data_IF_410513254256
#
_entry.id   IF_410513254256
#
_cell.length_a   1.000
_cell.length_b   1.000
_cell.length_c   1.000
_cell.angle_alpha   90.00
_cell.angle_beta   90.00
_cell.angle_gamma   90.00
#
_symmetry.space_group_name_H-M   'P 1'
#
loop_
_entity.id
_entity.type
_entity.pdbx_description
1 polymer ?
#
# COMPACT_ATOMS: atom_id res chain seq x y z
N UNK A 1 7.83 4.90 0.98
CA UNK A 1 7.34 5.82 2.05
C UNK A 1 7.78 5.27 3.40
N UNK A 2 8.01 6.41 4.34
CA UNK A 2 8.49 6.55 5.26
C UNK A 2 8.02 4.94 6.55
N UNK A 3 6.37 5.46 6.36
CA UNK A 3 5.56 4.28 7.11
C UNK A 3 5.43 2.51 6.91
N UNK A 4 5.92 2.58 5.57
CA UNK A 4 6.08 0.88 5.00
C UNK A 4 8.06 0.38 5.30
N UNK A 5 8.52 1.46 4.89
CA UNK A 5 9.82 0.97 5.23
C UNK A 5 10.61 0.93 6.75
N UNK A 6 10.02 1.34 7.68
CA UNK A 6 9.71 1.39 9.04
C UNK A 6 9.07 -0.16 9.67
N UNK A 7 8.03 -0.57 8.90
CA UNK A 7 7.44 -2.46 8.99
C UNK A 7 8.20 -3.25 8.38
N UNK A 8 9.32 -3.15 7.59
CA UNK A 8 9.75 -3.81 6.69
C UNK A 8 8.81 -4.41 5.37
N UNK A 9 8.07 -3.70 5.27
CA UNK A 9 7.96 -3.72 3.85
C UNK A 9 8.52 -2.62 2.75
N UNK A 10 9.41 -3.74 1.58
CA UNK A 10 9.60 -3.07 0.35
C UNK A 10 8.84 -2.97 -0.45
N UNK A 11 8.73 -2.06 -1.35
CA UNK A 11 7.90 -1.54 -2.26
C UNK A 11 8.61 -2.36 -3.19
N UNK A 12 7.99 -3.25 -4.08
CA UNK A 12 8.13 -4.24 -5.54
C UNK A 12 7.65 -2.96 -6.66
N UNK A 13 6.95 -2.66 -6.60
CA UNK A 13 5.68 -2.31 -7.72
C UNK A 13 4.85 -1.08 -7.27
N UNK A 14 5.09 0.26 -7.98
CA UNK A 14 4.22 1.11 -8.35
C UNK A 14 3.40 1.64 -8.82
N UNK A 15 2.34 1.32 -9.36
CA UNK A 15 1.36 2.28 -10.28
C UNK A 15 0.29 3.62 -9.65
N UNK A 16 0.43 4.43 -10.16
CA UNK A 16 -0.32 5.73 -10.13
C UNK A 16 -1.34 6.06 -10.88
N UNK A 17 -2.66 6.32 -11.12
CA UNK A 17 -3.78 6.97 -12.00
C UNK A 17 -4.42 7.30 -12.20
N UNK A 18 -4.99 8.45 -12.53
CA UNK A 18 -5.55 9.76 -12.51
C UNK A 18 -6.88 9.01 -13.00
N UNK A 19 -8.12 8.31 -12.16
CA UNK A 19 -8.98 8.05 -13.09
C UNK A 19 -10.25 9.32 -13.29
N UNK A 20 -10.39 10.67 -12.58
CA UNK A 20 -10.64 11.53 -13.27
C UNK A 20 -10.14 12.97 -13.37
N UNK A 21 -10.17 13.30 -14.33
CA UNK A 21 -9.60 14.65 -14.05
C UNK A 21 -10.13 16.05 -14.69
N UNK A 22 -11.49 15.92 -14.46
CA UNK A 22 -12.61 17.18 -13.46
C UNK A 22 -12.37 17.96 -12.53
N UNK A 23 -12.95 18.60 -12.37
CA UNK A 23 -13.31 19.85 -11.36
C UNK A 23 -12.35 18.85 -10.03
N UNK A 24 -12.97 17.71 -9.96
CA UNK A 24 -12.35 16.90 -8.18
C UNK A 24 -11.62 15.70 -9.08
N UNK A 25 -10.36 16.00 -8.77
CA UNK A 25 -9.51 14.60 -9.29
C UNK A 25 -9.62 13.63 -8.66
N UNK A 26 -9.51 12.16 -9.39
CA UNK A 26 -9.44 10.96 -8.10
C UNK A 26 -8.04 9.99 -8.86
N UNK A 27 -7.73 10.10 -7.50
CA UNK A 27 -6.61 9.61 -7.81
C UNK A 27 -6.56 7.97 -7.54
N UNK A 28 -6.11 7.00 -8.21
CA UNK A 28 -5.64 5.47 -7.56
C UNK A 28 -4.46 5.25 -7.90
N UNK A 29 -4.10 4.76 -6.28
CA UNK A 29 -2.44 4.11 -6.34
C UNK A 29 -2.63 2.41 -6.10
N UNK A 30 -1.99 1.98 -6.68
CA UNK A 30 -1.85 0.20 -6.79
C UNK A 30 -0.20 0.13 -5.93
N UNK A 31 -0.10 -0.92 -5.27
CA UNK A 31 1.15 -0.71 -4.82
C UNK A 31 1.15 -2.33 -4.61
N UNK A 32 2.65 -2.86 -4.96
CA UNK A 32 2.92 -4.08 -4.60
C UNK A 32 4.04 -3.84 -3.42
N UNK A 33 4.04 -4.90 -2.43
CA UNK A 33 4.89 -5.08 -1.70
C UNK A 33 5.81 -6.16 -1.19
N UNK A 34 6.97 -6.45 -0.86
CA UNK A 34 7.05 -7.73 -0.40
C UNK A 34 7.75 -7.34 1.03
N UNK A 35 7.52 -8.45 1.63
CA UNK A 35 7.78 -8.12 3.31
C UNK A 35 8.82 -9.13 3.38
N UNK A 36 9.66 -8.58 4.68
CA UNK A 36 11.13 -8.96 5.02
C UNK A 36 10.32 -10.28 5.96
N UNK A 37 11.14 -11.37 6.22
CA UNK A 37 10.70 -12.57 7.25
C UNK A 37 10.04 -11.94 8.57
N UNK A 38 10.42 -10.43 9.04
CA UNK A 38 9.85 -10.07 10.06
C UNK A 38 8.74 -9.28 10.42
N UNK A 39 8.10 -9.23 9.08
CA UNK A 39 6.81 -8.67 8.53
C UNK A 39 6.05 -9.22 8.26
N UNK A 40 4.52 -8.46 9.18
CA UNK A 40 3.60 -9.13 8.86
C UNK A 40 2.37 -8.73 8.57
N UNK A 41 1.19 -9.13 7.55
CA UNK A 41 0.50 -8.50 6.96
C UNK A 41 -0.44 -7.31 7.91
N UNK A 42 -0.91 -7.73 9.33
CA UNK A 42 -1.05 -6.89 10.39
C UNK A 42 -0.42 -6.19 10.36
N UNK A 43 0.97 -5.88 10.82
CA UNK A 43 1.65 -4.53 11.28
C UNK A 43 1.78 -3.94 10.12
N UNK A 44 1.92 -4.42 8.67
CA UNK A 44 1.61 -3.55 7.54
C UNK A 44 0.56 -2.59 7.59
N UNK A 45 -1.08 -3.38 7.89
CA UNK A 45 -2.32 -2.87 8.01
C UNK A 45 -2.62 -1.80 8.87
N UNK A 46 -1.65 -1.87 10.26
CA UNK A 46 -1.41 -1.08 11.50
C UNK A 46 -0.79 0.33 10.91
N UNK A 47 0.35 -0.09 10.34
CA UNK A 47 0.75 1.00 9.44
C UNK A 47 0.43 1.77 8.75
N UNK A 48 -0.45 0.92 7.83
CA UNK A 48 -0.79 2.02 6.63
C UNK A 48 -2.77 2.80 6.89
N UNK A 49 -2.69 2.12 8.37
CA UNK A 49 -4.21 2.87 8.82
C UNK A 49 -4.08 3.87 9.16
N UNK A 50 -2.78 4.67 9.79
CA UNK A 50 -2.36 5.48 10.45
C UNK A 50 -2.36 6.58 8.70
N UNK A 51 -1.65 6.15 7.95
CA UNK A 51 -1.43 6.88 6.79
C UNK A 51 -2.77 7.20 5.62
N UNK A 52 -3.66 6.07 6.11
CA UNK A 52 -5.25 6.25 5.27
C UNK A 52 -6.13 7.31 5.81
N UNK A 53 -5.85 7.47 7.57
CA UNK A 53 -6.79 8.59 8.07
C UNK A 53 -6.15 9.85 7.85
N UNK A 54 -5.05 9.81 8.00
CA UNK A 54 -4.23 11.45 7.30
C UNK A 54 -4.66 11.82 5.86
N UNK A 55 -4.56 11.02 5.17
CA UNK A 55 -4.66 11.26 3.65
C UNK A 55 -6.16 10.96 3.37
N UNK A 56 -7.11 10.61 3.96
CA UNK A 56 -8.42 10.04 4.02
C UNK A 56 -9.28 9.53 2.71
N UNK A 57 -8.36 8.46 2.55
CA UNK A 57 -8.64 7.77 1.46
C UNK A 57 -8.66 6.28 1.70
N UNK A 58 -9.79 5.68 0.85
CA UNK A 58 -9.72 4.11 1.27
C UNK A 58 -9.13 3.14 0.47
N UNK A 59 -8.78 2.16 1.64
CA UNK A 59 -7.57 1.57 0.95
C UNK A 59 -8.07 0.20 1.19
N UNK A 60 -7.50 -1.22 0.27
CA UNK A 60 -7.72 -2.42 0.89
C UNK A 60 -6.35 -2.71 0.63
N UNK A 61 -5.93 -3.69 1.47
CA UNK A 61 -4.35 -4.62 1.56
C UNK A 61 -5.04 -6.44 1.16
N UNK A 62 -4.30 -6.98 0.33
CA UNK A 62 -4.35 -8.29 0.29
C UNK A 62 -3.05 -8.95 0.03
N UNK A 63 -3.07 -9.85 0.93
CA UNK A 63 -1.97 -10.78 0.99
C UNK A 63 -1.80 -11.82 -0.71
N UNK A 64 -0.98 -11.98 -1.20
CA UNK A 64 -0.44 -12.66 -2.45
C UNK A 64 0.28 -13.70 -2.30
N UNK A 65 0.42 -14.86 -1.80
CA UNK A 65 0.97 -16.29 -1.72
C UNK A 65 1.95 -16.56 -3.36
N UNK A 66 3.10 -15.92 -3.43
CA UNK A 66 3.93 -15.72 -4.51
C UNK A 66 4.05 -17.62 -4.63
N UNK A 67 3.63 -18.26 -5.57
CA UNK A 67 3.50 -19.92 -5.76
C UNK A 67 4.46 -19.90 -6.87
N UNK A 68 5.35 -20.21 -6.33
CA UNK A 68 6.64 -20.87 -7.00
C UNK A 68 6.37 -21.96 -7.32
N UNK A 69 6.31 -21.90 -9.04
CA UNK A 69 6.42 -23.01 -9.71
C UNK A 69 7.66 -23.61 -10.06
#
# INVERSE_FOLDING_TARGET
SRALADVGANVTDLETRLLSAAADPIYAMIIELSLTDDATEERVEEALAGVVAELQVDHTLRAIDTETY
#
